data_IF_150094480618
#
_entry.id   IF_150094480618
#
_cell.length_a   1.000
_cell.length_b   1.000
_cell.length_c   1.000
_cell.angle_alpha   90.00
_cell.angle_beta   90.00
_cell.angle_gamma   90.00
#
_symmetry.space_group_name_H-M   'P 1'
#
loop_
_entity.id
_entity.type
_entity.pdbx_description
1 polymer ?
#
# COMPACT_ATOMS: atom_id res chain seq x y z
N UNK A 1 6.10 -26.67 -11.38
CA UNK A 1 6.62 -26.77 -10.22
C UNK A 1 8.33 -26.26 -9.53
N UNK A 2 8.20 -25.00 -8.83
CA UNK A 2 9.49 -24.56 -7.93
C UNK A 2 9.12 -24.45 -6.56
N UNK A 3 10.09 -24.96 -5.90
CA UNK A 3 10.34 -24.76 -4.43
C UNK A 3 10.57 -23.88 -4.02
N UNK A 4 10.97 -23.30 -2.79
CA UNK A 4 11.28 -22.32 -2.25
C UNK A 4 12.15 -22.94 -0.81
N UNK A 5 12.94 -22.69 -0.59
CA UNK A 5 13.74 -23.32 0.98
C UNK A 5 13.51 -22.15 2.22
N UNK A 6 13.36 -23.49 3.31
CA UNK A 6 12.95 -22.55 4.52
C UNK A 6 14.81 -22.20 4.81
N UNK A 7 14.36 -20.66 5.41
CA UNK A 7 16.08 -20.11 6.11
C UNK A 7 15.48 -20.14 7.78
N UNK A 8 16.06 -20.43 8.37
CA UNK A 8 16.11 -20.45 9.84
C UNK A 8 17.00 -19.78 10.60
N UNK A 9 16.95 -18.73 11.28
CA UNK A 9 17.77 -17.66 11.66
C UNK A 9 17.68 -17.43 13.62
N UNK A 10 18.87 -18.36 14.12
CA UNK A 10 19.29 -18.48 15.26
C UNK A 10 20.17 -17.08 15.68
N UNK A 11 19.38 -16.76 17.21
CA UNK A 11 19.63 -15.29 17.61
C UNK A 11 20.57 -15.86 18.88
N UNK A 12 21.79 -15.03 19.64
CA UNK A 12 22.50 -15.24 20.41
C UNK A 12 22.86 -14.17 21.37
N UNK A 13 22.17 -13.99 22.42
CA UNK A 13 22.07 -13.00 23.04
C UNK A 13 23.05 -12.74 24.27
N UNK A 14 24.51 -11.94 24.50
CA UNK A 14 25.60 -12.22 25.20
C UNK A 14 25.02 -11.09 26.77
N UNK A 15 25.25 -11.56 27.56
CA UNK A 15 24.95 -10.78 29.02
C UNK A 15 25.88 -10.72 29.84
N UNK A 16 27.11 -9.59 29.31
CA UNK A 16 28.26 -9.19 30.52
C UNK A 16 28.85 -10.39 31.12
N UNK A 17 29.81 -10.73 30.04
CA UNK A 17 31.05 -11.25 30.62
C UNK A 17 32.06 -11.19 29.60
N UNK A 18 32.92 -11.88 29.98
CA UNK A 18 34.68 -11.46 29.17
C UNK A 18 34.51 -12.98 28.28
N UNK A 19 34.24 -13.30 27.62
CA UNK A 19 34.39 -14.87 26.97
C UNK A 19 35.23 -14.40 25.09
N UNK A 20 36.11 -14.85 25.38
CA UNK A 20 36.66 -14.89 23.82
C UNK A 20 36.61 -16.20 23.14
N UNK A 21 36.35 -16.05 21.68
CA UNK A 21 35.72 -16.99 20.53
C UNK A 21 37.50 -17.30 20.16
N UNK A 22 37.43 -18.77 19.74
CA UNK A 22 38.83 -19.30 19.12
C UNK A 22 37.78 -19.61 18.35
N UNK A 23 38.40 -19.26 17.13
CA UNK A 23 37.79 -19.59 15.64
C UNK A 23 38.90 -20.20 14.77
N UNK A 24 38.99 -21.39 13.96
CA UNK A 24 39.42 -22.08 13.41
C UNK A 24 39.25 -21.91 12.20
N UNK A 25 39.36 -21.20 11.04
CA UNK A 25 38.75 -21.60 9.50
C UNK A 25 38.85 -22.42 8.78
N UNK A 26 38.18 -23.50 8.58
CA UNK A 26 38.64 -24.61 7.49
C UNK A 26 38.20 -24.27 6.19
N UNK A 27 38.81 -24.34 4.82
CA UNK A 27 38.45 -23.72 4.11
C UNK A 27 38.46 -25.35 3.01
N UNK A 28 37.33 -25.34 2.10
CA UNK A 28 37.47 -26.47 0.78
C UNK A 28 38.03 -26.46 0.36
N UNK A 29 38.86 -27.57 -0.44
CA UNK A 29 40.34 -27.57 -1.04
C UNK A 29 39.94 -27.17 -2.83
N UNK A 30 40.44 -26.29 -3.37
CA UNK A 30 40.48 -25.64 -4.71
C UNK A 30 41.48 -25.05 -5.57
N UNK A 31 42.25 -25.59 -6.13
CA UNK A 31 43.64 -25.18 -6.37
C UNK A 31 44.32 -24.33 -6.58
N UNK A 32 45.21 -23.42 -5.77
CA UNK A 32 45.54 -21.77 -5.90
C UNK A 32 45.78 -21.37 -7.34
N UNK A 33 46.02 -19.87 -7.14
CA UNK A 33 46.99 -18.90 -7.40
C UNK A 33 46.64 -17.79 -6.55
N UNK A 34 48.20 -16.93 -6.62
CA UNK A 34 47.91 -15.78 -5.41
C UNK A 34 48.87 -14.61 -5.44
N UNK A 35 48.33 -13.42 -5.31
CA UNK A 35 49.00 -12.27 -4.08
C UNK A 35 48.17 -11.99 -3.21
N UNK A 36 49.03 -10.75 -2.53
CA UNK A 36 48.50 -10.45 -1.40
C UNK A 36 47.76 -8.58 -1.61
N UNK A 37 47.53 -8.17 -0.97
CA UNK A 37 46.97 -6.94 -0.44
C UNK A 37 47.70 -6.26 0.90
N UNK A 38 48.57 -4.77 0.91
CA UNK A 38 49.61 -4.55 1.63
C UNK A 38 48.47 -3.53 2.40
N UNK A 39 48.68 -3.23 3.73
CA UNK A 39 48.00 -2.24 4.24
C UNK A 39 48.64 -0.95 4.13
N UNK A 40 47.80 0.09 3.77
CA UNK A 40 47.98 1.55 4.18
C UNK A 40 46.64 2.40 4.74
N UNK A 41 47.23 3.53 4.95
CA UNK A 41 46.33 4.50 6.01
C UNK A 41 45.03 4.93 5.28
N UNK A 42 44.05 4.87 6.33
CA UNK A 42 42.73 6.23 6.43
C UNK A 42 43.35 7.32 7.13
N UNK A 43 43.53 8.33 5.96
CA UNK A 43 43.85 9.63 6.62
C UNK A 43 42.44 10.85 7.11
N UNK A 44 42.75 12.03 7.72
CA UNK A 44 41.79 12.59 8.47
C UNK A 44 40.45 13.49 7.24
N UNK A 45 39.64 13.93 7.70
CA UNK A 45 38.85 15.07 7.30
C UNK A 45 39.60 16.22 8.11
N UNK A 46 39.79 17.36 7.58
CA UNK A 46 40.18 18.33 8.83
C UNK A 46 39.09 19.39 9.43
N UNK A 47 39.74 19.88 10.06
CA UNK A 47 39.09 21.01 10.93
C UNK A 47 39.17 22.58 10.88
N UNK A 48 38.37 22.90 10.89
CA UNK A 48 38.66 24.73 10.84
C UNK A 48 39.42 25.52 11.42
N UNK A 49 39.94 26.41 11.84
CA UNK A 49 41.33 27.47 12.40
C UNK A 49 40.55 28.58 13.29
N UNK A 50 40.13 28.79 14.30
CA UNK A 50 40.18 30.08 14.99
C UNK A 50 41.52 31.18 14.91
N UNK A 51 41.40 32.18 15.07
CA UNK A 51 41.65 32.31 16.77
C UNK A 51 41.15 33.74 17.79
N UNK A 52 41.44 33.60 18.77
CA UNK A 52 40.95 34.64 19.87
C UNK A 52 41.08 34.52 21.46
N UNK A 53 42.03 35.89 21.76
CA UNK A 53 42.64 35.33 23.60
C UNK A 53 41.36 35.65 24.21
N UNK A 54 41.84 34.63 25.24
CA UNK A 54 42.06 35.63 26.74
C UNK A 54 41.87 34.04 27.91
N UNK A 55 43.07 33.62 28.47
CA UNK A 55 43.38 34.08 29.97
C UNK A 55 42.50 34.16 30.77
N UNK A 56 42.81 33.17 32.01
CA UNK A 56 42.61 33.41 32.77
C UNK A 56 42.98 32.27 34.32
N UNK A 57 44.00 32.51 34.87
CA UNK A 57 44.09 32.25 36.36
C UNK A 57 44.48 30.45 36.81
N UNK A 58 45.39 30.15 36.42
CA UNK A 58 46.76 29.82 37.41
C UNK A 58 46.38 29.00 39.00
N UNK A 59 46.30 27.73 39.64
CA UNK A 59 46.74 27.51 40.82
C UNK A 59 46.92 25.96 40.88
N UNK A 60 48.79 26.25 42.10
CA UNK A 60 49.37 24.65 42.00
C UNK A 60 49.49 24.26 42.89
N UNK A 61 49.83 23.09 43.39
CA UNK A 61 50.62 21.81 44.20
C UNK A 61 50.63 20.36 43.78
N UNK A 62 51.10 20.20 43.01
CA UNK A 62 52.50 19.11 43.91
C UNK A 62 52.30 18.13 44.61
N UNK A 63 52.73 16.97 45.23
CA UNK A 63 53.64 16.11 44.55
C UNK A 63 52.40 14.46 44.04
N UNK A 64 53.15 13.38 43.22
CA UNK A 64 54.47 12.92 43.25
C UNK A 64 54.42 11.76 42.17
N UNK A 65 55.78 11.27 41.29
CA UNK A 65 56.33 10.09 41.54
C UNK A 65 55.24 9.12 39.96
N UNK A 66 55.87 8.23 38.99
CA UNK A 66 55.12 7.34 38.11
C UNK A 66 55.96 5.99 38.12
N UNK A 67 55.76 5.13 37.50
CA UNK A 67 54.36 4.38 37.24
C UNK A 67 53.78 3.58 37.38
N UNK A 68 52.81 3.16 36.64
CA UNK A 68 51.97 1.92 36.41
C UNK A 68 50.61 1.61 37.04
N UNK A 69 49.49 2.03 36.27
CA UNK A 69 48.67 1.16 36.10
C UNK A 69 47.61 2.16 35.69
N UNK A 70 46.76 2.03 33.97
CA UNK A 70 46.35 2.72 33.24
C UNK A 70 44.63 2.02 33.57
N UNK A 71 43.81 2.65 34.72
CA UNK A 71 42.99 2.38 35.08
C UNK A 71 41.49 2.96 33.91
N UNK A 72 41.61 1.82 32.77
CA UNK A 72 40.22 2.57 31.84
C UNK A 72 39.29 2.61 32.38
N UNK A 73 38.39 3.99 32.18
CA UNK A 73 36.26 3.62 32.57
C UNK A 73 36.24 2.48 31.60
N UNK A 74 35.07 1.85 32.64
CA UNK A 74 34.08 1.00 31.96
C UNK A 74 32.88 2.33 31.36
N UNK A 75 32.87 1.96 29.64
CA UNK A 75 31.55 2.71 29.08
C UNK A 75 31.06 1.29 29.16
N UNK A 76 29.59 1.04 29.17
CA UNK A 76 28.28 0.55 28.92
C UNK A 76 28.04 0.51 27.33
N UNK A 77 28.96 -0.70 26.38
CA UNK A 77 28.86 -1.00 25.40
C UNK A 77 27.65 -1.65 25.27
N UNK A 78 26.53 -1.46 23.92
CA UNK A 78 25.46 -2.33 23.72
C UNK A 78 25.77 -3.75 23.38
N UNK A 79 25.07 -4.89 23.70
CA UNK A 79 25.14 -6.35 23.31
C UNK A 79 25.09 -6.29 21.35
N UNK A 80 26.44 -6.80 21.46
CA UNK A 80 26.67 -7.24 19.76
C UNK A 80 25.85 -8.36 19.41
N UNK A 81 24.46 -8.46 18.67
CA UNK A 81 24.32 -9.32 18.00
C UNK A 81 24.37 -10.00 16.74
N UNK A 82 24.86 -11.56 16.79
CA UNK A 82 25.36 -11.98 15.30
C UNK A 82 24.40 -13.38 15.18
N UNK A 83 23.96 -13.13 13.55
CA UNK A 83 23.35 -14.15 13.24
C UNK A 83 24.09 -15.21 12.46
N UNK A 84 24.05 -16.54 12.39
CA UNK A 84 24.71 -17.41 11.39
C UNK A 84 23.54 -18.17 10.21
N UNK A 85 23.12 -17.94 9.09
CA UNK A 85 22.77 -19.04 8.02
C UNK A 85 23.37 -20.46 8.02
N UNK A 86 22.29 -21.23 8.20
CA UNK A 86 22.56 -22.84 8.10
C UNK A 86 21.84 -23.05 6.95
N UNK A 87 22.39 -23.74 5.55
CA UNK A 87 21.91 -24.06 4.27
C UNK A 87 21.63 -25.88 4.82
N UNK A 88 20.49 -26.00 4.43
CA UNK A 88 20.01 -27.97 4.58
C UNK A 88 19.39 -28.60 3.63
N UNK A 89 20.39 -28.57 2.44
CA UNK A 89 19.94 -29.95 1.64
C UNK A 89 19.91 -31.30 2.45
N UNK A 90 19.10 -31.83 2.42
CA UNK A 90 18.53 -33.50 2.25
C UNK A 90 16.80 -33.80 2.51
N UNK A 91 16.85 -34.71 1.40
CA UNK A 91 15.21 -34.58 1.54
C UNK A 91 14.64 -35.89 2.51
N UNK A 92 14.12 -35.26 3.89
CA UNK A 92 13.71 -36.54 4.58
C UNK A 92 12.38 -35.16 5.65
N UNK A 93 11.02 -35.69 5.60
CA UNK A 93 10.46 -35.76 6.68
C UNK A 93 10.77 -35.57 7.84
N UNK A 94 11.13 -34.49 8.88
CA UNK A 94 11.27 -35.03 10.46
C UNK A 94 10.28 -35.17 11.19
N UNK A 95 10.69 -36.44 12.12
CA UNK A 95 9.82 -36.61 13.00
C UNK A 95 10.16 -36.09 14.17
N UNK A 96 9.38 -36.19 15.78
CA UNK A 96 9.82 -35.49 16.74
C UNK A 96 11.21 -35.70 17.35
N UNK A 97 11.50 -37.18 16.88
CA UNK A 97 12.41 -37.66 17.84
C UNK A 97 13.87 -36.84 16.76
N UNK A 98 14.43 -36.34 15.95
CA UNK A 98 15.40 -35.83 15.54
C UNK A 98 15.86 -34.22 15.85
N UNK A 99 15.46 -33.73 16.85
CA UNK A 99 15.27 -32.27 17.42
C UNK A 99 16.49 -32.79 18.77
N UNK A 100 16.93 -33.64 19.58
CA UNK A 100 17.57 -34.40 20.79
C UNK A 100 18.87 -34.45 19.78
N UNK A 101 19.27 -34.98 18.94
CA UNK A 101 20.73 -35.24 18.58
C UNK A 101 21.53 -34.33 17.59
N UNK A 102 20.66 -33.06 17.11
CA UNK A 102 21.26 -31.86 16.74
C UNK A 102 21.76 -30.92 17.90
N UNK A 103 21.40 -30.81 19.19
CA UNK A 103 21.30 -30.01 20.16
C UNK A 103 22.80 -30.04 21.09
N UNK A 104 23.03 -32.17 21.14
CA UNK A 104 24.39 -32.70 21.78
C UNK A 104 25.17 -32.13 20.65
N UNK A 105 25.32 -32.47 19.39
CA UNK A 105 26.56 -31.91 18.43
C UNK A 105 26.47 -30.98 18.21
N UNK A 106 26.25 -29.69 18.58
CA UNK A 106 26.35 -28.08 19.07
C UNK A 106 27.06 -27.71 20.55
N UNK A 107 26.71 -28.24 21.35
CA UNK A 107 26.98 -28.12 22.65
C UNK A 107 28.47 -28.31 22.93
N UNK A 108 28.92 -29.27 22.81
CA UNK A 108 30.42 -29.33 22.76
C UNK A 108 31.39 -28.32 21.55
N UNK A 109 30.94 -27.14 20.90
CA UNK A 109 31.47 -26.12 20.82
C UNK A 109 31.56 -24.87 21.56
N UNK A 110 31.36 -25.18 22.94
CA UNK A 110 31.77 -23.73 23.66
C UNK A 110 32.41 -24.42 24.99
N UNK A 111 32.65 -23.44 26.11
CA UNK A 111 33.37 -24.10 27.26
C UNK A 111 32.72 -24.13 27.90
N UNK A 112 33.20 -25.82 28.60
CA UNK A 112 32.14 -25.81 29.55
C UNK A 112 31.99 -25.03 31.20
N UNK A 113 31.94 -23.59 31.08
CA UNK A 113 31.78 -22.54 32.07
C UNK A 113 30.69 -21.91 31.64
N UNK A 114 30.23 -21.67 30.54
CA UNK A 114 29.20 -20.70 29.61
C UNK A 114 27.57 -21.34 29.81
N UNK A 115 27.41 -21.77 31.49
CA UNK A 115 26.13 -21.94 31.69
C UNK A 115 25.02 -20.97 31.89
N UNK A 116 25.20 -19.64 30.89
CA UNK A 116 24.10 -18.61 30.88
C UNK A 116 23.48 -18.26 29.56
N UNK A 117 23.70 -19.39 28.47
CA UNK A 117 23.01 -19.40 27.28
C UNK A 117 21.15 -19.63 27.46
N UNK A 118 20.38 -19.46 27.85
CA UNK A 118 19.05 -20.12 27.46
C UNK A 118 18.90 -19.30 25.87
N UNK A 119 18.84 -20.50 24.96
CA UNK A 119 18.22 -20.52 23.58
C UNK A 119 16.94 -19.90 23.65
N UNK A 120 17.01 -18.95 22.99
CA UNK A 120 15.55 -18.03 22.64
C UNK A 120 15.05 -18.51 21.04
N UNK A 121 14.21 -19.58 21.27
CA UNK A 121 13.39 -20.13 19.83
C UNK A 121 12.69 -18.84 19.63
N UNK A 122 12.77 -17.57 18.75
CA UNK A 122 11.74 -17.05 17.97
C UNK A 122 11.39 -18.19 17.12
N UNK A 123 10.34 -18.71 17.48
CA UNK A 123 9.84 -19.77 16.11
C UNK A 123 9.07 -18.12 15.39
N UNK A 124 9.84 -18.09 14.50
CA UNK A 124 9.35 -17.28 13.19
C UNK A 124 8.01 -18.56 13.10
N UNK A 125 6.99 -18.26 12.92
CA UNK A 125 6.07 -18.58 12.26
C UNK A 125 6.10 -17.55 10.73
N UNK A 126 6.76 -18.68 9.46
CA UNK A 126 6.54 -18.21 8.20
C UNK A 126 4.55 -17.95 7.77
N UNK A 127 4.48 -16.78 8.24
CA UNK A 127 2.90 -16.48 7.89
C UNK A 127 2.90 -16.28 6.78
N UNK A 128 2.28 -16.52 5.98
CA UNK A 128 2.04 -15.85 4.41
C UNK A 128 2.14 -14.15 3.98
N UNK A 129 2.80 -13.30 4.82
CA UNK A 129 3.31 -12.21 4.56
C UNK A 129 4.25 -12.47 3.07
N UNK A 130 5.38 -13.41 3.53
CA UNK A 130 6.12 -13.67 2.22
C UNK A 130 5.69 -14.09 0.93
N UNK A 131 4.73 -15.13 1.16
CA UNK A 131 3.80 -15.43 -0.17
C UNK A 131 2.92 -14.40 -1.11
N UNK A 132 3.99 -14.43 -2.01
CA UNK A 132 3.75 -13.14 -3.06
C UNK A 132 3.79 -11.76 -2.38
N UNK A 133 4.83 -11.32 -2.19
CA UNK A 133 5.47 -10.14 -3.16
C UNK A 133 6.78 -10.12 -3.68
N UNK A 134 6.12 -10.00 -5.30
CA UNK A 134 7.54 -8.88 -6.26
C UNK A 134 8.35 -8.16 -5.44
N UNK A 135 9.44 -8.18 -5.47
CA UNK A 135 10.61 -7.09 -4.46
C UNK A 135 9.96 -5.77 -4.80
N UNK A 136 9.92 -4.33 -4.55
CA UNK A 136 10.00 -3.40 -4.71
C UNK A 136 10.23 -2.74 -6.18
N UNK A 137 11.74 -3.55 -6.60
CA UNK A 137 12.38 -2.93 -7.42
C UNK A 137 12.23 -4.01 -8.78
N UNK A 138 11.78 -5.63 -8.20
CA UNK A 138 10.98 -6.08 -9.25
C UNK A 138 9.99 -5.04 -9.96
N UNK A 139 9.12 -5.05 -9.64
CA UNK A 139 7.62 -3.83 -9.31
C UNK A 139 8.29 -2.81 -10.49
N UNK A 140 8.49 -1.98 -9.77
CA UNK A 140 9.67 -0.98 -10.59
C UNK A 140 10.17 -1.14 -11.79
N UNK A 141 10.88 -1.95 -11.87
CA UNK A 141 11.44 -2.50 -13.62
C UNK A 141 10.63 -2.89 -14.08
N UNK A 142 9.35 -3.56 -13.93
CA UNK A 142 8.34 -4.15 -14.72
C UNK A 142 7.11 -2.91 -15.59
N UNK A 143 6.96 -2.22 -13.98
CA UNK A 143 6.35 -1.01 -14.95
C UNK A 143 7.05 0.41 -15.66
N UNK A 144 8.57 0.28 -15.93
CA UNK A 144 9.33 1.12 -16.20
C UNK A 144 9.38 0.51 -17.74
N UNK A 145 9.94 -0.78 -17.91
CA UNK A 145 9.95 -1.31 -19.13
C UNK A 145 8.69 -1.12 -20.12
N UNK A 146 9.30 -0.41 -20.99
CA UNK A 146 8.23 0.24 -21.97
C UNK A 146 8.07 -1.09 -23.25
N UNK A 147 8.65 -1.86 -23.22
CA UNK A 147 8.67 -3.38 -24.04
C UNK A 147 7.92 -3.96 -23.71
N UNK A 148 7.02 -4.52 -22.17
CA UNK A 148 6.36 -5.05 -21.79
C UNK A 148 4.39 -4.40 -21.92
N UNK A 149 3.90 -5.83 -22.21
CA UNK A 149 2.29 -5.21 -22.84
C UNK A 149 1.96 -4.06 -21.30
N UNK A 150 0.98 -3.65 -21.59
CA UNK A 150 -0.03 -2.59 -20.88
C UNK A 150 -0.72 -3.00 -19.55
N UNK A 151 -0.98 -4.28 -19.74
CA UNK A 151 -1.29 -5.28 -18.39
C UNK A 151 -0.25 -5.61 -17.67
N UNK A 152 0.80 -5.74 -18.07
CA UNK A 152 1.81 -6.47 -16.61
C UNK A 152 2.25 -5.12 -16.17
N UNK A 153 2.37 -4.11 -16.82
CA UNK A 153 3.31 -2.97 -16.32
C UNK A 153 2.24 -2.07 -15.48
N UNK A 154 0.75 -2.44 -15.44
CA UNK A 154 -0.41 -1.91 -14.75
C UNK A 154 -0.31 -2.35 -13.84
N UNK A 155 -0.66 -3.73 -13.95
CA UNK A 155 -0.11 -4.75 -12.78
C UNK A 155 0.79 -4.68 -11.82
N UNK A 156 2.19 -4.49 -12.34
CA UNK A 156 3.11 -4.25 -11.39
C UNK A 156 2.92 -2.84 -10.63
N UNK A 157 2.59 -1.88 -10.91
CA UNK A 157 2.10 -0.34 -10.37
C UNK A 157 1.00 -0.62 -9.30
N UNK A 158 -0.13 -1.09 -9.74
CA UNK A 158 -1.48 -1.01 -8.82
C UNK A 158 -0.84 -2.32 -7.45
N UNK A 159 0.22 -3.42 -7.36
CA UNK A 159 0.37 -4.10 -6.80
C UNK A 159 1.59 -3.04 -6.23
N UNK A 160 2.13 -2.09 -6.75
CA UNK A 160 3.19 -1.52 -5.71
C UNK A 160 2.43 -0.59 -4.64
N UNK A 161 1.60 0.07 -5.50
CA UNK A 161 0.68 1.34 -5.17
C UNK A 161 0.00 0.80 -3.94
N UNK A 162 -0.81 -0.50 -3.62
CA UNK A 162 -1.11 -1.21 -2.73
C UNK A 162 0.00 -0.96 -1.48
N UNK A 163 1.24 -1.60 -1.68
CA UNK A 163 2.18 -1.86 -0.65
C UNK A 163 1.99 -0.23 -0.45
N UNK A 164 2.26 0.85 -0.95
CA UNK A 164 2.69 1.97 -0.44
C UNK A 164 1.78 2.54 -0.18
N UNK A 165 0.33 2.94 0.12
CA UNK A 165 -0.90 3.00 0.48
C UNK A 165 -1.03 2.32 1.79
N UNK A 166 -1.06 1.13 1.92
CA UNK A 166 -1.34 0.39 2.95
C UNK A 166 0.12 0.98 4.28
N UNK A 167 1.16 1.08 3.83
CA UNK A 167 2.05 1.57 4.50
C UNK A 167 2.03 2.97 5.14
N UNK A 168 1.53 4.08 4.01
CA UNK A 168 0.90 5.11 4.70
C UNK A 168 -0.12 5.20 5.16
N UNK A 169 -0.88 4.47 5.56
CA UNK A 169 -2.31 4.41 6.25
C UNK A 169 -1.71 4.09 7.60
N UNK A 170 -0.98 2.61 7.79
CA UNK A 170 0.04 2.23 8.89
C UNK A 170 0.58 3.02 9.88
N UNK A 171 1.49 4.15 8.79
CA UNK A 171 2.17 5.06 9.84
C UNK A 171 1.53 6.40 10.18
N UNK A 172 -0.13 6.39 9.72
CA UNK A 172 -0.66 7.21 10.57
C UNK A 172 -1.46 6.79 11.59
N UNK A 173 -2.07 5.49 11.37
CA UNK A 173 -2.75 4.66 12.18
C UNK A 173 -2.00 3.44 12.72
N UNK A 174 -0.99 3.47 13.66
CA UNK A 174 0.15 2.23 14.07
C UNK A 174 -0.91 1.16 15.40
N UNK A 175 -2.08 1.57 15.26
CA UNK A 175 -3.03 1.21 16.52
C UNK A 175 -3.01 -0.50 16.45
N UNK A 176 -2.83 -0.50 14.80
CA UNK A 176 -3.91 -1.92 13.97
C UNK A 176 -2.51 -2.45 13.03
N UNK A 177 -3.06 -3.69 12.41
CA UNK A 177 -2.65 -4.00 11.09
C UNK A 177 -3.48 -4.10 9.79
N UNK A 178 -2.96 -4.28 8.97
CA UNK A 178 -3.91 -4.94 8.01
C UNK A 178 -3.47 -6.01 7.71
N UNK A 179 -4.71 -6.51 7.65
CA UNK A 179 -5.04 -8.17 7.16
C UNK A 179 -4.40 -8.05 5.49
N UNK A 180 -3.36 -9.14 5.23
CA UNK A 180 -3.47 -9.13 3.86
C UNK A 180 -4.24 -10.94 3.42
N UNK A 181 -5.09 -10.44 2.45
CA UNK A 181 -5.91 -11.80 2.20
C UNK A 181 -5.83 -12.01 0.60
N UNK A 182 -4.53 -12.80 0.14
CA UNK A 182 -4.64 -13.20 -1.18
C UNK A 182 -5.58 -14.15 -1.42
N UNK A 183 -6.29 -14.10 -2.91
CA UNK A 183 -7.13 -15.09 -3.47
C UNK A 183 -7.00 -15.32 -4.75
N UNK A 184 -7.34 -16.09 -5.30
CA UNK A 184 -7.48 -16.61 -6.78
C UNK A 184 -9.44 -17.05 -7.19
N UNK A 185 -9.43 -16.93 -8.57
CA UNK A 185 -10.78 -17.03 -9.09
C UNK A 185 -10.45 -18.25 -10.28
N UNK A 186 -11.44 -19.27 -9.54
CA UNK A 186 -11.61 -20.81 -10.81
C UNK A 186 -12.09 -20.42 -12.21
N UNK A 187 -12.82 -18.98 -12.48
CA UNK A 187 -13.07 -18.41 -13.72
C UNK A 187 -11.56 -17.46 -14.20
N UNK A 188 -10.81 -17.50 -13.61
CA UNK A 188 -9.53 -17.10 -14.04
C UNK A 188 -9.05 -15.60 -12.95
N UNK A 189 -7.93 -15.62 -13.05
CA UNK A 189 -7.05 -14.35 -12.46
C UNK A 189 -7.20 -14.36 -10.70
N UNK A 190 -6.58 -13.04 -10.31
CA UNK A 190 -6.40 -13.06 -8.55
C UNK A 190 -6.57 -11.94 -8.25
N UNK A 191 -6.70 -12.10 -7.02
CA UNK A 191 -6.44 -10.32 -6.02
C UNK A 191 -5.66 -10.15 -5.09
N UNK A 192 -5.56 -9.35 -4.29
CA UNK A 192 -5.13 -9.30 -3.16
C UNK A 192 -5.99 -8.27 -2.17
N UNK A 193 -6.38 -8.50 -0.97
CA UNK A 193 -7.63 -7.87 -0.44
C UNK A 193 -6.60 -7.26 1.07
N UNK A 194 -6.32 -5.90 0.90
CA UNK A 194 -5.93 -5.64 2.56
C UNK A 194 -6.62 -5.06 2.94
N UNK A 195 -7.00 -5.25 4.21
CA UNK A 195 -8.20 -4.71 5.24
C UNK A 195 -8.18 -4.18 6.42
N UNK A 196 -8.12 -3.09 7.20
CA UNK A 196 -7.80 -2.83 8.79
C UNK A 196 -9.62 -2.55 9.32
N UNK A 197 -9.83 -2.95 10.12
CA UNK A 197 -10.52 -2.69 10.68
C UNK A 197 -10.37 -2.30 11.94
N UNK A 198 -11.02 -1.42 13.65
CA UNK A 198 -11.28 -0.91 14.54
C UNK A 198 -9.31 -0.38 14.96
N UNK A 199 -9.35 0.52 13.76
CA UNK A 199 -7.94 1.06 14.47
C UNK A 199 -8.64 2.61 15.01
N UNK A 200 -7.69 3.49 15.39
CA UNK A 200 -7.78 4.50 16.27
C UNK A 200 -8.00 5.73 15.75
N UNK A 201 -7.48 5.85 14.22
CA UNK A 201 -7.83 6.61 13.29
C UNK A 201 -8.86 6.02 12.35
N UNK A 202 -8.97 5.07 11.84
CA UNK A 202 -9.34 4.27 10.69
C UNK A 202 -10.32 3.49 10.99
N UNK A 203 -11.70 3.41 11.50
CA UNK A 203 -12.65 3.01 11.78
C UNK A 203 -12.45 1.31 10.71
N UNK A 204 -12.82 1.54 9.67
CA UNK A 204 -12.76 1.00 8.44
C UNK A 204 -11.69 1.24 7.71
N UNK A 205 -10.56 0.38 7.00
CA UNK A 205 -10.00 0.70 5.73
C UNK A 205 -9.99 -0.45 5.01
N UNK A 206 -9.97 -0.20 3.55
CA UNK A 206 -9.35 -1.55 2.74
C UNK A 206 -9.19 -1.23 1.53
N UNK A 207 -7.82 -1.71 1.29
CA UNK A 207 -6.95 -0.57 0.13
C UNK A 207 -6.88 -2.79 -1.06
N UNK A 208 -7.56 -2.86 -2.26
CA UNK A 208 -7.78 -4.19 -3.01
C UNK A 208 -7.67 -4.05 -4.70
N UNK A 209 -6.56 -5.01 -4.83
CA UNK A 209 -5.80 -4.91 -6.03
C UNK A 209 -6.90 -6.20 -6.59
N UNK A 210 -7.11 -6.30 -7.75
CA UNK A 210 -7.66 -7.36 -8.63
C UNK A 210 -6.79 -7.34 -9.86
N UNK A 211 -6.50 -8.80 -10.75
CA UNK A 211 -5.94 -8.99 -11.93
C UNK A 211 -6.50 -9.93 -12.22
N UNK A 212 -7.64 -9.63 -12.75
CA UNK A 212 -8.57 -10.88 -13.59
C UNK A 212 -8.81 -10.91 -15.58
N UNK A 213 -8.76 -11.95 -15.52
CA UNK A 213 -9.02 -12.24 -16.89
C UNK A 213 -9.50 -13.47 -17.01
N UNK A 214 -9.82 -13.14 -18.53
CA UNK A 214 -11.21 -14.69 -18.80
C UNK A 214 -11.98 -14.36 -20.40
N UNK A 215 -13.32 -14.73 -20.43
CA UNK A 215 -13.90 -14.36 -21.75
C UNK A 215 -14.98 -13.03 -21.41
N UNK A 216 -15.51 -12.58 -22.63
CA UNK A 216 -16.81 -11.70 -22.65
C UNK A 216 -17.90 -12.64 -23.54
N UNK A 217 -18.52 -12.59 -22.98
CA UNK A 217 -20.01 -13.51 -23.86
C UNK A 217 -20.30 -12.59 -24.49
N UNK A 218 -21.02 -12.73 -25.83
CA UNK A 218 -21.13 -11.75 -27.16
C UNK A 218 -22.43 -10.47 -26.70
N UNK A 219 -23.35 -11.22 -25.23
CA UNK A 219 -24.17 -10.29 -25.19
C UNK A 219 -23.30 -9.05 -24.08
N UNK A 220 -22.36 -9.55 -23.54
CA UNK A 220 -21.53 -8.35 -22.70
C UNK A 220 -20.56 -7.34 -23.62
N UNK A 221 -20.26 -8.24 -24.92
CA UNK A 221 -19.71 -7.42 -25.87
C UNK A 221 -20.35 -6.29 -26.10
N UNK A 222 -21.72 -6.74 -26.38
CA UNK A 222 -22.90 -5.90 -26.91
C UNK A 222 -22.74 -4.80 -25.75
N UNK A 223 -23.22 -4.76 -24.78
CA UNK A 223 -23.62 -3.86 -24.09
C UNK A 223 -22.21 -2.62 -24.00
N UNK A 224 -21.03 -3.23 -24.17
CA UNK A 224 -19.62 -2.70 -24.24
C UNK A 224 -19.94 -1.79 -25.80
N UNK A 225 -20.37 -2.34 -26.51
CA UNK A 225 -20.44 -1.67 -28.04
C UNK A 225 -21.04 -0.48 -27.74
N UNK A 226 -22.47 -1.04 -27.53
CA UNK A 226 -23.56 0.63 -27.26
C UNK A 226 -22.94 2.05 -26.17
N UNK A 227 -21.87 1.26 -25.47
CA UNK A 227 -21.27 2.20 -24.56
C UNK A 227 -20.09 2.86 -24.97
N UNK A 228 -19.17 1.81 -25.86
CA UNK A 228 -17.81 2.49 -26.39
C UNK A 228 -17.95 2.26 -28.08
N UNK A 229 -18.46 3.21 -28.38
CA UNK A 229 -18.56 3.77 -30.10
C UNK A 229 -18.39 2.94 -30.96
N UNK A 230 -19.32 2.33 -31.56
CA UNK A 230 -19.49 0.99 -32.55
C UNK A 230 -18.35 0.45 -32.85
N UNK A 231 -17.49 1.84 -34.01
CA UNK A 231 -16.51 1.62 -34.68
C UNK A 231 -15.71 0.76 -34.09
N UNK A 232 -15.12 0.91 -32.32
CA UNK A 232 -14.23 0.16 -32.03
C UNK A 232 -14.22 -1.08 -31.70
N UNK A 233 -15.54 -1.79 -32.35
CA UNK A 233 -15.77 -3.25 -32.05
C UNK A 233 -15.97 -3.74 -34.02
N UNK A 234 -15.93 -2.93 -34.69
CA UNK A 234 -16.05 -3.36 -35.74
C UNK A 234 -15.52 -4.52 -36.90
N UNK A 235 -14.12 -4.62 -35.93
CA UNK A 235 -13.70 -6.35 -36.37
C UNK A 235 -14.24 -7.35 -35.84
N UNK A 236 -14.84 -7.45 -35.19
CA UNK A 236 -15.90 -8.72 -34.26
C UNK A 236 -17.11 -9.31 -34.82
N UNK A 237 -17.59 -10.47 -35.18
CA UNK A 237 -18.82 -10.41 -35.61
C UNK A 237 -20.15 -10.95 -35.10
N UNK A 238 -19.75 -10.75 -34.04
CA UNK A 238 -20.83 -10.23 -33.03
C UNK A 238 -21.27 -11.90 -32.11
N UNK A 239 -20.69 -12.84 -32.85
CA UNK A 239 -20.95 -14.60 -32.20
C UNK A 239 -19.52 -14.92 -31.60
N UNK A 240 -19.01 -14.94 -31.56
CA UNK A 240 -17.72 -15.55 -31.11
C UNK A 240 -17.82 -14.94 -29.44
N UNK A 241 -17.02 -15.62 -28.23
CA UNK A 241 -16.67 -15.39 -27.16
C UNK A 241 -15.51 -14.11 -27.38
N UNK A 242 -15.25 -13.05 -26.55
CA UNK A 242 -14.01 -12.51 -26.63
C UNK A 242 -13.10 -12.54 -25.22
N UNK A 243 -11.65 -12.90 -25.37
CA UNK A 243 -10.77 -12.53 -24.56
C UNK A 243 -10.81 -11.46 -24.04
N UNK A 244 -10.51 -11.33 -22.59
CA UNK A 244 -10.49 -9.96 -21.86
C UNK A 244 -9.30 -9.88 -20.77
N UNK A 245 -9.00 -8.93 -20.64
CA UNK A 245 -8.25 -8.48 -18.86
C UNK A 245 -8.51 -7.31 -18.32
N UNK A 246 -8.33 -7.35 -17.53
CA UNK A 246 -9.04 -6.29 -16.60
C UNK A 246 -7.97 -6.43 -15.40
N UNK A 247 -7.32 -5.36 -14.80
CA UNK A 247 -6.91 -4.63 -13.76
C UNK A 247 -7.27 -3.19 -12.92
N UNK A 248 -7.19 -3.62 -11.27
CA UNK A 248 -7.20 -2.46 -10.57
C UNK A 248 -6.86 -2.39 -9.30
N UNK A 249 -6.45 -1.29 -8.70
CA UNK A 249 -6.56 -0.98 -7.18
C UNK A 249 -8.10 -0.28 -7.03
N UNK A 250 -8.91 -0.65 -6.21
CA UNK A 250 -10.21 -0.22 -5.56
C UNK A 250 -9.91 0.41 -4.07
N UNK A 251 -10.10 1.06 -3.25
CA UNK A 251 -9.89 1.49 -1.84
C UNK A 251 -11.50 2.41 -1.55
N UNK A 252 -11.31 2.38 -0.41
CA UNK A 252 -12.33 2.64 0.47
C UNK A 252 -11.88 3.20 2.39
N UNK A 253 -11.55 4.48 2.33
CA UNK A 253 -11.06 4.47 3.94
C UNK A 253 -11.99 5.10 4.69
N UNK A 254 -12.48 4.88 5.93
CA UNK A 254 -13.47 5.82 6.91
C UNK A 254 -12.76 5.68 8.27
N UNK A 255 -13.01 7.40 8.14
CA UNK A 255 -11.76 6.91 9.82
C UNK A 255 -12.99 6.85 10.77
N UNK A 256 -12.61 7.04 12.15
CA UNK A 256 -13.51 7.19 13.37
C UNK A 256 -13.64 8.58 13.60
N UNK A 257 -12.87 9.60 13.57
CA UNK A 257 -13.48 10.80 14.04
C UNK A 257 -14.47 11.07 12.85
N UNK A 258 -15.54 11.93 13.02
CA UNK A 258 -16.25 13.04 12.83
C UNK A 258 -16.11 13.71 11.83
N UNK A 259 -14.33 14.96 11.77
CA UNK A 259 -14.27 15.35 11.26
C UNK A 259 -13.20 14.93 10.03
N UNK A 260 -12.94 13.66 10.07
CA UNK A 260 -11.95 13.11 9.06
C UNK A 260 -12.69 12.69 8.01
N UNK A 261 -12.28 13.23 6.65
CA UNK A 261 -13.33 12.39 5.64
C UNK A 261 -12.79 11.29 5.16
N UNK A 262 -13.83 10.50 5.22
CA UNK A 262 -14.34 9.06 4.02
C UNK A 262 -13.23 9.92 2.79
N UNK A 263 -12.38 8.43 2.15
CA UNK A 263 -12.34 9.12 0.80
C UNK A 263 -12.17 7.82 0.34
N UNK A 264 -12.99 7.57 -1.59
CA UNK A 264 -12.36 6.81 -1.98
C UNK A 264 -11.54 6.87 -3.23
N UNK A 265 -11.07 5.78 -3.55
CA UNK A 265 -9.92 6.03 -5.29
C UNK A 265 -10.65 4.54 -5.69
N UNK A 266 -10.28 4.36 -7.00
CA UNK A 266 -9.91 3.79 -8.15
C UNK A 266 -9.46 3.77 -9.77
N UNK A 267 -8.55 2.97 -9.65
CA UNK A 267 -7.48 3.41 -10.54
C UNK A 267 -7.46 1.92 -11.60
N UNK A 268 -8.25 1.82 -12.80
CA UNK A 268 -8.28 0.59 -13.52
C UNK A 268 -7.75 0.68 -14.72
N UNK A 269 -7.23 -0.63 -15.56
CA UNK A 269 -7.21 -0.37 -16.99
C UNK A 269 -8.09 -1.85 -17.71
N UNK A 270 -8.36 -1.96 -18.67
CA UNK A 270 -9.06 -3.09 -19.29
C UNK A 270 -9.15 -2.96 -20.44
N UNK A 271 -8.93 -4.25 -21.29
CA UNK A 271 -8.40 -5.11 -22.78
C UNK A 271 -9.33 -5.60 -23.18
N UNK A 272 -9.32 -5.74 -24.51
CA UNK A 272 -9.76 -6.95 -25.04
C UNK A 272 -9.07 -7.12 -26.43
N UNK A 273 -8.79 -8.93 -26.22
CA UNK A 273 -8.34 -9.37 -27.69
C UNK A 273 -8.74 -9.88 -28.57
N UNK A 274 -8.25 -10.10 -30.06
CA UNK A 274 -8.82 -10.67 -30.83
C UNK A 274 -8.50 -12.13 -30.72
N UNK A 275 -9.70 -13.38 -31.24
CA UNK A 275 -8.82 -14.50 -30.86
C UNK A 275 -8.25 -15.24 -31.81
N UNK A 276 -7.96 -14.50 -33.14
CA UNK A 276 -7.48 -14.57 -34.39
C UNK A 276 -6.05 -13.74 -34.13
N UNK A 277 -5.58 -13.00 -33.09
CA UNK A 277 -4.41 -12.17 -32.99
C UNK A 277 -3.54 -13.26 -32.67
N UNK A 278 -2.36 -13.86 -33.34
CA UNK A 278 -1.63 -14.36 -33.01
C UNK A 278 -0.44 -14.11 -31.60
N UNK A 279 -0.35 -14.45 -30.70
CA UNK A 279 0.79 -14.83 -30.16
C UNK A 279 2.37 -14.50 -30.07
N UNK A 280 2.22 -13.39 -30.94
CA UNK A 280 3.99 -13.66 -31.35
C UNK A 280 4.96 -13.74 -29.96
N UNK A 281 6.13 -14.33 -29.48
CA UNK A 281 6.35 -14.64 -28.58
C UNK A 281 6.28 -13.59 -27.01
N UNK A 282 5.42 -13.36 -26.11
CA UNK A 282 5.85 -12.81 -25.37
C UNK A 282 5.32 -11.45 -25.56
N UNK A 283 4.36 -11.21 -26.42
CA UNK A 283 3.65 -9.83 -27.03
C UNK A 283 1.96 -9.75 -26.94
N UNK A 284 1.00 -9.10 -26.33
CA UNK A 284 -0.32 -9.23 -26.38
C UNK A 284 -0.53 -7.42 -26.97
N UNK A 285 -1.25 -7.63 -28.59
CA UNK A 285 -2.01 -6.84 -28.55
C UNK A 285 -3.37 -6.28 -28.67
N UNK A 286 -4.04 -5.75 -27.42
CA UNK A 286 -5.44 -5.23 -27.75
C UNK A 286 -6.22 -4.47 -28.63
N UNK A 287 -6.95 -5.43 -28.91
CA UNK A 287 -7.84 -4.44 -30.29
C UNK A 287 -8.36 -3.08 -29.70
N UNK A 288 -9.45 -3.44 -28.52
CA UNK A 288 -9.84 -2.59 -27.73
C UNK A 288 -9.36 -2.36 -26.40
N UNK A 289 -9.01 -0.71 -26.13
CA UNK A 289 -8.25 -1.02 -24.41
C UNK A 289 -9.09 0.44 -23.98
N UNK A 290 -9.18 1.03 -22.34
CA UNK A 290 -9.10 2.11 -21.69
C UNK A 290 -8.67 1.69 -20.20
N UNK A 291 -8.39 2.84 -20.14
CA UNK A 291 -8.36 3.63 -18.38
C UNK A 291 -9.79 3.59 -18.12
N UNK A 292 -9.91 3.86 -16.68
CA UNK A 292 -10.78 4.76 -16.00
C UNK A 292 -10.38 4.67 -14.81
N UNK A 293 -11.42 5.94 -13.94
CA UNK A 293 -10.99 5.76 -12.53
C UNK A 293 -11.44 7.05 -11.80
N UNK A 294 -10.84 7.43 -10.75
CA UNK A 294 -11.17 8.39 -9.64
C UNK A 294 -11.00 8.65 -8.41
N UNK A 295 -10.73 9.86 -7.84
CA UNK A 295 -10.59 10.00 -6.76
C UNK A 295 -11.60 10.96 -5.73
N UNK A 296 -12.41 10.35 -4.83
CA UNK A 296 -13.61 12.02 -4.79
C UNK A 296 -13.35 11.34 -3.02
N UNK A 297 -13.87 12.78 -2.33
CA UNK A 297 -13.55 12.71 -0.70
C UNK A 297 -15.04 13.02 -0.23
N UNK A 298 -15.67 12.39 0.79
CA UNK A 298 -16.57 12.19 1.31
C UNK A 298 -16.84 12.97 2.95
N UNK A 299 -16.70 14.16 3.13
CA UNK A 299 -16.75 14.69 4.58
C UNK A 299 -18.29 14.34 5.23
N UNK A 300 -18.05 14.73 6.61
CA UNK A 300 -18.85 14.85 7.51
C UNK A 300 -19.20 16.16 7.98
N UNK A 301 -17.97 17.09 8.03
CA UNK A 301 -18.37 17.90 8.21
C UNK A 301 -16.77 19.08 7.17
N UNK A 302 -17.48 19.94 6.88
CA UNK A 302 -16.98 20.72 5.75
C UNK A 302 -16.04 21.30 6.40
N UNK A 303 -14.97 20.90 5.91
CA UNK A 303 -13.43 21.97 6.14
C UNK A 303 -12.84 22.88 4.72
N UNK A 304 -13.16 23.44 3.94
CA UNK A 304 -12.84 24.37 2.54
C UNK A 304 -11.62 24.50 2.14
N UNK A 305 -10.67 24.29 3.40
CA UNK A 305 -9.20 24.26 3.19
C UNK A 305 -8.94 22.62 2.89
N UNK A 306 -9.56 21.68 3.26
CA UNK A 306 -9.23 20.67 2.58
C UNK A 306 -9.66 19.67 1.73
N UNK A 307 -10.91 20.72 1.34
CA UNK A 307 -11.69 20.69 0.06
C UNK A 307 -10.43 21.01 -1.09
N UNK A 308 -9.86 22.40 -1.28
CA UNK A 308 -8.70 23.07 -2.03
C UNK A 308 -7.84 22.45 -1.70
N UNK A 309 -7.08 21.54 -0.73
CA UNK A 309 -5.87 20.84 -0.81
C UNK A 309 -6.21 19.93 -1.92
N UNK A 310 -7.05 19.03 -1.32
CA UNK A 310 -7.54 17.39 -2.15
C UNK A 310 -7.81 17.66 -3.40
N UNK A 311 -8.53 18.93 -4.04
CA UNK A 311 -8.66 18.97 -5.72
C UNK A 311 -7.64 19.90 -6.14
N UNK A 312 -6.60 20.41 -5.46
CA UNK A 312 -5.69 21.43 -6.15
C UNK A 312 -4.31 20.45 -6.13
N UNK A 313 -4.34 19.00 -5.52
CA UNK A 313 -3.57 18.05 -5.84
C UNK A 313 -4.14 17.07 -7.20
N UNK A 314 -5.48 17.05 -7.02
CA UNK A 314 -6.12 16.36 -8.35
C UNK A 314 -6.10 17.45 -9.68
N UNK A 315 -6.11 18.49 -9.30
CA UNK A 315 -6.02 19.61 -10.95
C UNK A 315 -4.42 19.53 -11.01
N UNK A 316 -3.74 19.78 -10.04
CA UNK A 316 -2.59 19.79 -10.48
C UNK A 316 -1.58 18.62 -11.53
N UNK A 317 -2.28 17.36 -10.90
CA UNK A 317 -1.46 16.23 -11.60
C UNK A 317 -2.43 15.75 -13.29
N UNK A 318 -3.98 16.42 -13.27
CA UNK A 318 -4.59 16.96 -14.58
C UNK A 318 -3.92 17.63 -15.08
N UNK A 319 -3.66 19.17 -14.97
CA UNK A 319 -3.03 20.18 -15.66
C UNK A 319 -1.18 19.52 -16.35
N UNK A 320 -0.90 19.01 -15.83
CA UNK A 320 -0.04 17.94 -16.41
C UNK A 320 0.45 17.39 -17.70
N UNK A 321 -1.20 16.46 -17.78
CA UNK A 321 -1.43 16.21 -18.82
C UNK A 321 -2.35 16.41 -19.69
N UNK A 322 -3.34 17.03 -19.57
CA UNK A 322 -3.92 17.88 -20.16
C UNK A 322 -4.98 19.00 -19.77
N UNK A 323 -4.98 20.51 -19.85
CA UNK A 323 -5.96 21.18 -18.98
C UNK A 323 -7.38 21.07 -18.84
N UNK A 324 -7.87 20.00 -20.14
CA UNK A 324 -9.25 19.69 -19.97
C UNK A 324 -9.90 18.58 -19.04
N UNK A 325 -8.76 17.74 -18.15
CA UNK A 325 -8.92 16.46 -17.88
C UNK A 325 -9.46 17.25 -16.59
N UNK A 326 -8.97 18.05 -15.60
CA UNK A 326 -9.61 18.03 -14.63
C UNK A 326 -11.08 18.94 -14.63
N UNK A 327 -11.21 19.84 -15.05
CA UNK A 327 -12.64 20.33 -15.40
C UNK A 327 -13.72 19.16 -15.89
N UNK A 328 -13.44 18.65 -16.74
CA UNK A 328 -13.92 17.22 -17.38
C UNK A 328 -14.45 16.81 -16.37
N UNK A 329 -13.34 15.79 -15.32
CA UNK A 329 -13.48 14.12 -14.64
C UNK A 329 -13.99 15.20 -13.64
N UNK A 330 -13.66 16.19 -12.93
CA UNK A 330 -14.47 16.88 -11.58
C UNK A 330 -15.74 17.32 -11.77
N UNK A 331 -16.71 17.65 -12.85
CA UNK A 331 -17.62 17.96 -13.54
C UNK A 331 -18.38 16.40 -13.80
N UNK A 332 -17.76 15.27 -14.08
CA UNK A 332 -18.48 14.21 -14.11
C UNK A 332 -18.22 13.50 -12.55
N UNK A 333 -17.35 13.38 -12.00
CA UNK A 333 -17.33 13.43 -10.71
C UNK A 333 -18.96 13.69 -10.04
N UNK A 334 -19.04 15.11 -10.13
CA UNK A 334 -20.82 15.94 -9.25
C UNK A 334 -21.51 15.24 -9.95
N UNK A 335 -21.93 14.29 -11.19
CA UNK A 335 -22.41 13.51 -11.83
C UNK A 335 -22.84 12.27 -11.25
N UNK A 336 -21.71 11.67 -11.34
CA UNK A 336 -21.31 10.37 -10.76
C UNK A 336 -22.11 10.07 -9.60
N UNK A 337 -21.34 10.61 -8.72
CA UNK A 337 -21.37 10.43 -6.97
C UNK A 337 -23.09 11.40 -6.44
N UNK A 338 -23.99 11.67 -7.46
CA UNK A 338 -25.47 11.91 -7.10
C UNK A 338 -26.20 10.94 -6.35
N UNK A 339 -27.13 10.93 -5.82
CA UNK A 339 -27.63 10.42 -5.06
C UNK A 339 -29.27 10.69 -5.48
N UNK A 340 -30.03 10.16 -6.84
CA UNK A 340 -31.17 10.72 -6.91
C UNK A 340 -32.68 10.98 -6.41
N UNK A 341 -32.82 10.14 -5.55
CA UNK A 341 -33.33 9.99 -4.34
C UNK A 341 -33.45 10.57 -2.98
N UNK A 342 -32.43 11.48 -3.27
CA UNK A 342 -32.05 12.52 -2.06
C UNK A 342 -31.97 14.00 -2.79
N UNK A 343 -31.50 14.01 -4.03
CA UNK A 343 -30.99 15.16 -4.74
C UNK A 343 -30.26 15.89 -4.49
N UNK A 344 -28.29 14.66 -3.20
CA UNK A 344 -27.63 15.24 -2.66
C UNK A 344 -26.34 14.63 -3.17
N UNK A 345 -25.53 14.75 -3.24
CA UNK A 345 -23.85 13.97 -3.57
C UNK A 345 -23.60 13.43 -2.18
N UNK A 346 -22.94 11.88 -2.72
CA UNK A 346 -21.86 11.21 -1.54
C UNK A 346 -21.17 12.40 -1.14
N UNK A 347 -20.51 13.13 -1.21
CA UNK A 347 -19.59 13.65 -1.08
C UNK A 347 -18.87 15.16 -1.95
N UNK A 348 -18.12 15.71 -1.66
CA UNK A 348 -17.68 17.10 -1.90
C UNK A 348 -16.91 16.96 -4.00
N UNK A 349 -17.39 15.68 -4.26
CA UNK A 349 -16.52 15.60 -5.61
C UNK A 349 -15.25 15.19 -5.50
N UNK A 350 -14.35 15.24 -6.67
CA UNK A 350 -12.99 14.96 -6.62
C UNK A 350 -12.86 14.59 -8.62
N UNK A 351 -12.05 13.73 -8.61
CA UNK A 351 -12.20 13.62 -10.06
C UNK A 351 -12.87 12.03 -10.44
N UNK A 352 -13.70 11.67 -11.68
CA UNK A 352 -14.37 10.70 -11.89
C UNK A 352 -13.98 10.62 -13.68
N UNK A 353 -13.47 9.18 -14.39
CA UNK A 353 -12.97 9.08 -15.44
C UNK A 353 -13.58 7.19 -16.10
N UNK A 354 -13.83 7.06 -16.62
CA UNK A 354 -13.76 5.98 -17.90
C UNK A 354 -14.17 5.88 -18.86
N UNK A 355 -13.32 4.83 -20.00
CA UNK A 355 -13.55 4.58 -21.07
C UNK A 355 -12.36 5.81 -21.71
N UNK A 356 -11.80 6.16 -20.87
CA UNK A 356 -10.44 6.75 -21.58
C UNK A 356 -9.38 6.27 -22.30
N UNK A 357 -8.56 6.55 -23.24
CA UNK A 357 -8.45 6.05 -24.24
C UNK A 357 -7.44 6.93 -25.63
N UNK A 358 -6.40 6.59 -25.73
CA UNK A 358 -5.32 7.94 -26.43
C UNK A 358 -3.89 7.22 -26.86
N UNK A 359 -2.67 7.43 -26.18
CA UNK A 359 -1.72 6.81 -26.47
C UNK A 359 -1.81 5.90 -25.10
N UNK A 360 -1.53 5.10 -24.49
CA UNK A 360 -1.30 3.72 -23.48
C UNK A 360 -0.02 4.60 -22.81
N UNK A 361 0.88 5.05 -23.18
CA UNK A 361 1.98 5.58 -22.40
C UNK A 361 1.58 6.48 -22.10
N UNK A 362 1.31 7.87 -22.14
CA UNK A 362 0.98 9.02 -21.81
C UNK A 362 -0.56 8.85 -20.62
N UNK A 363 -1.41 8.07 -21.08
CA UNK A 363 -2.41 7.57 -20.23
C UNK A 363 -2.26 7.11 -19.11
N UNK A 364 -1.04 5.80 -19.39
CA UNK A 364 -0.44 5.06 -18.23
C UNK A 364 0.19 5.81 -16.82
N UNK A 365 1.12 6.83 -17.75
CA UNK A 365 1.94 8.53 -16.64
C UNK A 365 0.83 8.99 -16.02
N UNK A 366 -0.53 9.39 -16.45
CA UNK A 366 -1.34 10.38 -15.86
C UNK A 366 -1.87 9.80 -14.60
N UNK A 367 -2.08 8.06 -14.78
CA UNK A 367 -2.76 7.07 -14.09
C UNK A 367 -1.98 7.02 -13.03
N UNK A 368 -0.24 7.40 -12.95
CA UNK A 368 1.06 7.03 -12.21
C UNK A 368 0.72 8.18 -11.68
N UNK A 369 0.79 9.37 -12.04
CA UNK A 369 0.70 11.06 -11.80
C UNK A 369 -0.60 10.54 -10.36
N UNK A 370 -1.31 10.33 -10.57
CA UNK A 370 -2.82 10.37 -9.74
C UNK A 370 -2.65 9.74 -9.03
N UNK A 371 -2.19 8.52 -8.86
CA UNK A 371 -2.11 7.26 -7.88
C UNK A 371 -1.33 7.70 -6.87
N UNK A 372 0.26 8.16 -7.36
CA UNK A 372 1.42 8.14 -6.91
C UNK A 372 0.97 9.88 -5.47
N UNK A 373 0.06 10.37 -6.09
CA UNK A 373 -0.39 11.75 -5.49
C UNK A 373 -1.53 11.40 -4.25
N UNK A 374 -2.53 10.00 -4.50
CA UNK A 374 -3.06 9.46 -3.17
C UNK A 374 -2.71 10.14 -1.82
N UNK A 375 -1.82 9.83 -1.62
CA UNK A 375 -1.10 9.86 -0.06
C UNK A 375 -0.93 11.03 -0.03
N UNK A 376 -0.25 12.31 -0.72
CA UNK A 376 0.00 14.00 -0.78
C UNK A 376 -1.35 14.60 -0.90
N UNK A 377 -2.53 13.90 -1.10
CA UNK A 377 -3.73 14.81 -0.88
C UNK A 377 -4.76 14.13 -0.47
N UNK A 378 -4.73 13.09 0.56
CA UNK A 378 -5.52 12.77 1.91
C UNK A 378 -4.55 12.59 3.03
N UNK A 379 -3.86 11.92 3.21
CA UNK A 379 -2.91 11.95 4.56
C UNK A 379 -2.84 13.41 5.41
N UNK A 380 -2.33 14.78 4.57
CA UNK A 380 -2.39 16.11 5.22
C UNK A 380 -3.51 16.10 5.89
N UNK A 381 -4.40 15.86 5.48
CA UNK A 381 -5.94 15.97 5.97
C UNK A 381 -6.51 15.04 6.75
N UNK A 382 -5.95 14.24 7.01
CA UNK A 382 -6.52 12.76 8.01
C UNK A 382 -5.24 13.23 9.40
N UNK A 383 -4.38 13.86 9.01
CA UNK A 383 -3.01 14.79 10.56
C UNK A 383 -3.82 15.92 11.04
N UNK A 384 -4.56 16.59 10.40
CA UNK A 384 -5.24 17.86 11.05
C UNK A 384 -6.52 17.63 11.30
N UNK A 385 -7.13 16.64 11.04
CA UNK A 385 -8.33 16.04 11.98
C UNK A 385 -8.71 14.81 12.46
N UNK A 386 -8.24 13.98 12.55
CA UNK A 386 -8.10 12.46 13.43
C UNK A 386 -8.21 12.87 14.87
N UNK A 387 -7.77 13.94 15.61
CA UNK A 387 -7.53 13.85 16.76
C UNK A 387 -8.30 15.14 17.74
N UNK A 388 -8.93 15.81 16.42
CA UNK A 388 -10.00 16.85 16.64
C UNK A 388 -11.13 16.41 17.54
N UNK A 389 -11.33 17.14 18.83
CA UNK A 389 -12.89 16.58 19.63
C UNK A 389 -13.86 16.52 18.85
N UNK A 390 -14.84 15.67 19.23
CA UNK A 390 -15.77 15.04 18.93
C UNK A 390 -16.90 15.18 19.96
N UNK A 391 -18.13 15.40 19.69
CA UNK A 391 -19.35 14.95 20.66
C UNK A 391 -20.33 13.81 19.97
N UNK A 392 -21.22 13.44 20.87
CA UNK A 392 -22.20 12.18 20.41
C UNK A 392 -23.15 12.61 19.12
N UNK A 393 -23.78 14.31 19.02
CA UNK A 393 -24.05 15.00 17.91
C UNK A 393 -23.13 14.79 16.78
N UNK A 394 -22.16 15.10 16.86
CA UNK A 394 -20.83 14.96 15.71
C UNK A 394 -21.04 13.45 15.10
N UNK A 395 -20.76 12.44 16.13
CA UNK A 395 -20.56 10.84 15.76
C UNK A 395 -22.39 10.80 15.47
N UNK A 396 -23.25 10.58 15.73
CA UNK A 396 -24.60 10.93 15.20
C UNK A 396 -24.95 11.55 13.66
N UNK A 397 -24.24 12.64 13.44
CA UNK A 397 -24.05 13.10 12.33
C UNK A 397 -23.54 12.38 10.80
N UNK A 398 -21.91 11.69 11.57
CA UNK A 398 -20.95 10.90 10.61
C UNK A 398 -22.19 9.75 10.13
N UNK A 399 -22.81 9.19 11.03
CA UNK A 399 -23.13 8.10 11.19
C UNK A 399 -25.02 7.63 10.19
N UNK A 400 -24.93 9.64 9.89
CA UNK A 400 -26.24 9.71 9.14
C UNK A 400 -25.84 9.60 7.53
N UNK A 401 -24.49 10.58 7.31
CA UNK A 401 -23.89 11.00 6.42
C UNK A 401 -23.30 9.47 5.69
N UNK A 402 -22.61 8.29 6.68
CA UNK A 402 -22.33 7.33 6.56
C UNK A 402 -23.85 6.30 5.88
N UNK A 403 -24.64 6.21 6.00
CA UNK A 403 -26.36 6.32 5.77
C UNK A 403 -26.34 5.96 4.19
N UNK A 404 -25.75 7.73 3.82
CA UNK A 404 -25.41 8.02 2.90
C UNK A 404 -25.18 7.26 1.65
N UNK A 405 -23.66 6.96 2.38
CA UNK A 405 -22.35 6.36 1.30
C UNK A 405 -23.14 4.75 1.12
N UNK A 406 -23.84 4.60 1.64
CA UNK A 406 -24.40 2.63 1.64
C UNK A 406 -25.66 2.80 0.83
N UNK A 407 -26.13 4.32 0.92
CA UNK A 407 -27.31 4.29 -0.43
C UNK A 407 -26.78 4.16 -1.39
N UNK A 408 -25.53 5.29 -1.70
CA UNK A 408 -24.84 5.14 -3.18
C UNK A 408 -24.50 3.96 -3.36
N UNK A 409 -23.72 3.36 -2.60
CA UNK A 409 -22.89 2.33 -2.87
C UNK A 409 -23.81 0.79 -3.70
N UNK A 410 -25.12 0.86 -2.93
CA UNK A 410 -25.78 -0.26 -2.76
C UNK A 410 -26.87 -0.13 -4.05
N UNK A 411 -27.43 0.86 -3.90
CA UNK A 411 -28.76 1.56 -5.22
C UNK A 411 -27.96 2.29 -6.68
N UNK A 412 -26.78 2.31 -6.21
CA UNK A 412 -26.29 3.48 -7.27
C UNK A 412 -25.16 2.99 -8.05
N UNK A 413 -24.10 2.56 -7.21
CA UNK A 413 -22.62 2.20 -7.96
C UNK A 413 -22.84 1.00 -9.34
N UNK A 414 -22.29 1.28 -10.31
CA UNK A 414 -22.00 0.53 -11.08
C UNK A 414 -21.10 -0.57 -10.77
N UNK A 415 -19.70 -0.45 -10.53
CA UNK A 415 -19.09 -1.03 -9.63
C UNK A 415 -19.61 -2.24 -9.06
N UNK A 416 -20.13 -1.87 -7.39
CA UNK A 416 -20.91 -2.82 -6.87
C UNK A 416 -21.63 -3.81 -7.49
N UNK A 417 -22.65 -2.81 -8.25
CA UNK A 417 -23.88 -3.67 -8.78
C UNK A 417 -22.98 -5.05 -9.70
N UNK A 418 -21.92 -4.63 -10.86
CA UNK A 418 -21.59 -5.59 -11.74
C UNK A 418 -20.90 -6.34 -10.64
N UNK A 419 -20.24 -6.55 -9.87
CA UNK A 419 -19.37 -7.53 -8.63
C UNK A 419 -19.91 -8.25 -8.46
N UNK A 420 -21.27 -7.78 -7.56
CA UNK A 420 -22.16 -8.38 -6.99
C UNK A 420 -23.10 -9.51 -7.80
N UNK A 421 -23.55 -8.79 -9.17
CA UNK A 421 -23.84 -10.01 -10.32
C UNK A 421 -22.67 -10.66 -10.96
N UNK A 422 -22.05 -11.24 -10.72
CA UNK A 422 -20.85 -11.55 -11.30
C UNK A 422 -20.69 -12.87 -10.90
N UNK A 423 -21.05 -14.17 -11.24
CA UNK A 423 -20.80 -15.42 -10.79
C UNK A 423 -19.48 -15.40 -10.17
N UNK A 424 -19.11 -16.01 -9.48
CA UNK A 424 -17.88 -16.17 -8.73
C UNK A 424 -17.09 -15.01 -8.89
N UNK A 425 -17.26 -13.68 -8.02
CA UNK A 425 -16.86 -12.69 -7.65
C UNK A 425 -16.53 -12.52 -6.02
N UNK A 426 -15.75 -12.21 -5.39
CA UNK A 426 -15.60 -12.42 -3.85
C UNK A 426 -16.46 -11.23 -3.24
N UNK A 427 -17.04 -11.61 -3.06
CA UNK A 427 -18.20 -10.64 -2.26
C UNK A 427 -18.08 -9.36 -1.19
N UNK A 428 -16.50 -10.66 -0.15
CA UNK A 428 -16.29 -9.89 0.61
C UNK A 428 -15.42 -8.49 0.32
N UNK A 429 -14.53 -8.90 -0.82
CA UNK A 429 -13.78 -7.58 -1.43
C UNK A 429 -14.79 -6.60 -2.30
N UNK A 430 -15.72 -6.72 -2.20
CA UNK A 430 -16.95 -5.62 -2.84
C UNK A 430 -17.46 -5.22 -2.02
N UNK A 431 -17.99 -5.69 -1.01
CA UNK A 431 -18.49 -4.74 0.56
C UNK A 431 -17.71 -4.35 1.43
N UNK A 432 -16.10 -4.97 1.34
CA UNK A 432 -15.25 -3.81 1.66
C UNK A 432 -15.29 -2.38 1.81
N UNK A 433 -16.34 -2.23 0.76
CA UNK A 433 -16.42 -0.43 0.53
C UNK A 433 -17.59 -0.03 1.66
N UNK A 434 -18.02 -0.94 2.30
CA UNK A 434 -19.36 -0.78 3.54
C UNK A 434 -18.27 -0.39 4.83
N UNK A 435 -19.43 1.02 5.59
CA UNK A 435 -18.21 1.31 6.87
C UNK A 435 -18.88 0.18 7.68
N UNK A 436 -17.92 0.39 8.91
CA UNK A 436 -18.13 -0.97 9.70
C UNK A 436 -19.50 -0.46 10.61
N UNK A 437 -19.94 1.10 10.99
CA UNK A 437 -21.03 1.64 11.33
C UNK A 437 -22.11 2.24 10.62
N UNK A 438 -23.09 2.60 10.35
CA UNK A 438 -23.86 3.28 9.50
C UNK A 438 -25.20 3.56 9.76
N UNK A 439 -25.95 4.64 9.83
CA UNK A 439 -27.64 4.66 10.89
C UNK A 439 -27.88 5.13 10.27
N UNK A 440 -29.78 4.99 9.92
CA UNK A 440 -30.98 5.81 9.39
C UNK A 440 -31.77 6.40 10.39
N UNK A 441 -32.51 7.28 10.17
CA UNK A 441 -33.66 7.96 11.46
C UNK A 441 -34.85 8.51 10.10
N UNK A 442 -36.02 8.63 10.79
CA UNK A 442 -37.30 8.72 10.26
C UNK A 442 -37.04 10.00 10.35
N UNK A 443 -36.90 10.99 9.19
CA UNK A 443 -37.44 12.28 9.59
C UNK A 443 -36.47 13.47 10.60
N UNK A 444 -34.82 12.90 10.48
CA UNK A 444 -33.74 13.33 11.08
C UNK A 444 -33.83 14.99 11.27
N UNK A 445 -34.01 15.31 12.19
CA UNK A 445 -33.23 16.97 12.91
C UNK A 445 -31.85 17.27 12.37
N UNK A 446 -31.15 16.57 12.17
CA UNK A 446 -29.81 17.01 11.98
C UNK A 446 -29.89 17.44 10.18
N UNK A 447 -28.97 18.67 10.45
CA UNK A 447 -28.92 19.56 8.96
C UNK A 447 -30.55 20.03 8.73
N UNK A 448 -31.38 20.06 9.72
CA UNK A 448 -32.20 20.96 9.44
C UNK A 448 -32.25 22.55 9.85
N UNK A 449 -31.09 22.61 11.01
CA UNK A 449 -31.22 23.82 11.29
C UNK A 449 -30.21 24.84 11.12
N UNK A 450 -30.24 25.69 10.93
CA UNK A 450 -30.59 27.19 10.17
C UNK A 450 -28.29 27.76 10.65
N UNK A 451 -27.83 27.52 9.76
CA UNK A 451 -26.54 28.18 10.49
C UNK A 451 -25.59 26.91 11.03
N UNK A 452 -25.96 25.66 11.24
CA UNK A 452 -25.00 24.31 11.36
C UNK A 452 -24.27 23.75 10.06
N UNK A 453 -22.99 23.18 10.56
CA UNK A 453 -22.29 22.77 9.64
C UNK A 453 -22.17 21.61 9.21
N UNK A 454 -23.80 21.03 9.76
CA UNK A 454 -24.92 20.06 8.84
C UNK A 454 -24.93 20.22 7.59
N UNK A 455 -25.82 21.69 7.84
CA UNK A 455 -26.56 22.77 6.68
C UNK A 455 -25.96 22.66 5.71
N UNK A 456 -24.27 23.88 6.43
CA UNK A 456 -23.77 24.01 5.28
C UNK A 456 -23.21 22.90 4.03
N UNK A 457 -22.87 21.61 4.95
CA UNK A 457 -22.62 20.81 4.33
C UNK A 457 -23.83 20.27 3.29
N UNK A 458 -24.64 19.80 3.43
CA UNK A 458 -25.86 19.20 2.74
C UNK A 458 -26.38 20.78 1.69
N UNK A 459 -25.97 21.86 1.92
CA UNK A 459 -25.81 22.72 0.97
C UNK A 459 -24.86 22.46 -0.29
N UNK A 460 -23.38 22.18 -0.48
CA UNK A 460 -22.37 21.67 -1.19
C UNK A 460 -22.96 20.58 -1.65
N UNK A 461 -23.72 20.01 -0.76
CA UNK A 461 -24.28 18.04 -1.42
C UNK A 461 -24.87 18.66 -2.69
N UNK A 462 -25.98 19.65 -2.24
CA UNK A 462 -27.34 20.07 -3.18
C UNK A 462 -26.47 20.41 -4.53
N UNK A 463 -25.54 21.57 -4.20
CA UNK A 463 -25.09 22.68 -5.23
C UNK A 463 -23.65 22.66 -5.33
N UNK A 464 -22.94 22.01 -5.83
CA UNK A 464 -21.14 21.59 -6.08
C UNK A 464 -20.37 22.86 -6.29
N UNK A 465 -20.05 23.10 -5.26
CA UNK A 465 -18.96 24.31 -5.79
C UNK A 465 -17.11 23.64 -6.60
N UNK A 466 -17.23 24.79 -7.19
CA UNK A 466 -15.49 24.76 -7.48
C UNK A 466 -14.61 25.20 -6.65
N UNK A 467 -13.20 24.45 -6.10
CA UNK A 467 -12.59 23.97 -5.19
C UNK A 467 -10.97 24.38 -5.38
N UNK A 468 -10.28 24.40 -7.43
CA UNK A 468 -8.97 24.60 -7.51
C UNK A 468 -9.36 25.08 -8.92
#
# INVERSE_FOLDING_TARGET
MLGYDEVGVVWYGVRGGNCAIRGSLVKPRGRKKTCRPSLDRLDQVPTEPGPGHRQDRIKHSDQDNQPGSTKCHFWHSRPSIFAVLVDRTDDHKPSVHDSSEAMDRWTALFDPGCRWLTPIFVEIQLNDENMIRKSRQELKTTMDDTKLPMRDRMSAYIELLQSQIVEGLTSVDPSTTFRWDHWERASGGSGTSCILQEGAVFEKAGVNVSIVHGSLPPAAVAQMRHRLDEDRFGWWDGKQDLPFFACGISLVVHPHNPMAPTVHLNYRYFEVLDPSSSQEEGTTNPKVWWFGGGTDLTPSYLFPDDAKHFHAHLKTQCDKHNPSFYPDFKAWCDRYFLIPHRNERRGIGGIFFDDLSGDPNQLFHFVRDLGDHFLPSYLPIIERRQWMRFSDHHKRWQQLRRGRYVEFNLVYDRGTKFGLATPGARIESILMSLPLTSRWEYMSDLGTEANSAEKELLEVLKEPREWA
#
